data_IF_116053299239
#
_entry.id   IF_116053299239
#
_cell.length_a   1.000
_cell.length_b   1.000
_cell.length_c   1.000
_cell.angle_alpha   90.00
_cell.angle_beta   90.00
_cell.angle_gamma   90.00
#
_symmetry.space_group_name_H-M   'P 1'
#
loop_
_entity.id
_entity.type
_entity.pdbx_description
1 polymer ?
#
# COMPACT_ATOMS: atom_id res chain seq x y z
N UNK A 1 -4.73 48.89 30.70
CA UNK A 1 -4.76 47.42 30.81
C UNK A 1 -3.03 47.15 30.33
N UNK A 2 -2.52 46.24 30.99
CA UNK A 2 -1.01 46.23 31.34
C UNK A 2 -0.56 45.11 30.46
N UNK A 3 0.18 45.79 29.06
CA UNK A 3 0.38 44.70 27.64
C UNK A 3 1.66 43.54 28.06
N UNK A 4 2.12 43.64 29.50
CA UNK A 4 2.96 43.02 29.83
C UNK A 4 2.46 41.93 30.51
N UNK A 5 1.33 42.21 31.06
CA UNK A 5 0.37 40.86 32.29
C UNK A 5 -0.36 40.00 31.11
N UNK A 6 -0.80 40.67 29.95
CA UNK A 6 -1.35 39.82 28.77
C UNK A 6 -0.48 39.01 28.35
N UNK A 7 0.75 39.16 27.69
CA UNK A 7 1.71 38.71 27.04
C UNK A 7 2.07 37.31 28.22
N UNK A 8 2.53 37.57 29.68
CA UNK A 8 3.23 36.85 30.87
C UNK A 8 1.89 35.46 30.54
N UNK A 9 0.33 35.71 30.82
CA UNK A 9 -0.74 35.06 30.63
C UNK A 9 -0.72 34.27 29.61
N UNK A 10 -1.00 34.65 28.28
CA UNK A 10 -0.83 34.01 27.23
C UNK A 10 0.46 33.20 27.11
N UNK A 11 1.69 33.49 27.88
CA UNK A 11 3.17 32.28 27.58
C UNK A 11 2.71 31.47 28.65
N UNK A 12 2.38 31.50 29.67
CA UNK A 12 1.75 30.31 30.73
C UNK A 12 0.75 29.46 29.75
N UNK A 13 -0.54 29.92 29.16
CA UNK A 13 -1.45 29.28 28.92
C UNK A 13 -0.98 28.83 27.89
N UNK A 14 0.12 28.96 26.90
CA UNK A 14 0.65 28.01 26.00
C UNK A 14 1.91 26.94 26.37
N UNK A 15 2.90 27.54 27.49
CA UNK A 15 3.00 26.48 28.28
C UNK A 15 2.33 25.11 28.92
N UNK A 16 1.28 25.89 29.34
CA UNK A 16 0.48 24.66 30.36
C UNK A 16 -0.33 23.55 29.44
N UNK A 17 -0.60 24.18 27.99
CA UNK A 17 -1.16 23.46 27.02
C UNK A 17 -0.04 22.57 26.29
N UNK A 18 1.27 23.13 25.89
CA UNK A 18 2.31 22.20 25.26
C UNK A 18 2.24 21.31 26.39
N UNK A 19 2.44 21.37 27.53
CA UNK A 19 2.60 20.20 28.83
C UNK A 19 1.85 18.99 29.07
N UNK A 20 0.12 19.70 28.89
CA UNK A 20 -0.15 18.74 28.92
C UNK A 20 -0.74 17.79 27.57
N UNK A 21 -0.30 18.13 26.41
CA UNK A 21 -0.36 17.41 25.45
C UNK A 21 1.02 15.93 25.44
N UNK A 22 2.02 16.59 25.94
CA UNK A 22 3.09 15.96 26.25
C UNK A 22 2.92 14.82 26.96
N UNK A 23 2.11 15.12 28.32
CA UNK A 23 1.78 14.55 29.46
C UNK A 23 0.81 13.32 28.61
N UNK A 24 -0.32 14.06 28.17
CA UNK A 24 -1.42 12.86 27.44
C UNK A 24 -0.59 12.28 26.04
N UNK A 25 0.30 12.79 25.72
CA UNK A 25 1.03 11.52 24.80
C UNK A 25 2.29 10.69 25.05
N UNK A 26 2.34 10.41 26.55
CA UNK A 26 3.41 9.79 27.38
C UNK A 26 2.17 8.79 27.85
N UNK A 27 1.02 9.31 28.32
CA UNK A 27 -0.29 8.38 29.21
C UNK A 27 -0.51 7.22 28.14
N UNK A 28 -1.26 8.08 26.99
CA UNK A 28 -1.57 7.13 25.11
C UNK A 28 -0.44 5.99 25.02
N UNK A 29 0.99 6.56 25.25
CA UNK A 29 1.88 5.76 24.64
C UNK A 29 1.84 4.56 25.50
N UNK A 30 1.94 4.60 26.98
CA UNK A 30 1.99 3.77 27.82
C UNK A 30 0.61 3.14 27.87
N UNK A 31 -0.12 3.63 27.98
CA UNK A 31 -1.42 2.60 28.13
C UNK A 31 -1.44 1.64 26.62
N UNK A 32 -0.90 2.53 25.78
CA UNK A 32 -0.80 1.40 24.32
C UNK A 32 -0.38 0.53 24.07
N UNK A 33 0.91 0.58 24.93
CA UNK A 33 1.83 -0.57 25.17
C UNK A 33 0.89 -1.84 25.56
N UNK A 34 0.79 -1.42 27.01
CA UNK A 34 0.53 -1.95 28.08
C UNK A 34 -0.55 -3.19 27.70
N UNK A 35 -1.25 -2.48 26.91
CA UNK A 35 -2.80 -3.09 26.56
C UNK A 35 -2.40 -4.19 25.82
N UNK A 36 -1.22 -3.47 24.71
CA UNK A 36 -0.85 -4.65 23.34
C UNK A 36 -0.12 -5.66 23.86
N UNK A 37 0.47 -5.23 24.98
CA UNK A 37 0.80 -6.38 25.81
C UNK A 37 0.15 -7.89 26.56
N UNK A 38 -1.01 -6.99 26.94
CA UNK A 38 -2.03 -7.49 27.68
C UNK A 38 -3.19 -8.45 27.22
N UNK A 39 -3.06 -8.61 25.51
CA UNK A 39 -4.05 -8.81 24.72
C UNK A 39 -3.66 -10.41 24.91
N UNK A 40 -4.79 -11.15 24.78
CA UNK A 40 -4.06 -13.02 24.71
C UNK A 40 -3.86 -12.65 23.03
N UNK A 41 -2.46 -13.62 22.92
CA UNK A 41 -1.77 -14.46 21.73
C UNK A 41 -2.94 -14.96 21.09
N UNK A 42 -3.38 -13.81 20.20
CA UNK A 42 -4.02 -14.24 18.90
C UNK A 42 -3.33 -14.25 17.80
N UNK A 43 -2.50 -15.59 17.65
CA UNK A 43 -1.62 -16.26 16.46
C UNK A 43 -2.58 -16.44 14.74
N UNK A 44 -2.86 -15.44 14.38
CA UNK A 44 -3.96 -15.31 13.20
C UNK A 44 -2.53 -15.26 12.15
N UNK A 45 -1.96 -16.26 11.08
CA UNK A 45 -1.20 -16.53 10.40
C UNK A 45 -1.89 -15.13 9.08
N UNK A 46 -2.77 -15.16 8.94
CA UNK A 46 -2.92 -14.21 7.67
C UNK A 46 -2.92 -12.93 8.19
N UNK A 47 -2.74 -12.39 9.49
CA UNK A 47 -2.48 -11.54 9.74
C UNK A 47 -0.62 -11.66 10.15
N UNK A 48 -0.46 -12.20 10.42
CA UNK A 48 1.23 -12.30 10.98
C UNK A 48 1.61 -12.68 9.47
N UNK A 49 1.48 -13.37 8.43
CA UNK A 49 2.06 -13.21 7.22
C UNK A 49 2.64 -11.97 6.19
N UNK A 50 1.53 -11.02 6.58
CA UNK A 50 1.25 -9.62 5.78
C UNK A 50 1.71 -8.69 6.53
N UNK A 51 3.03 -8.99 7.36
CA UNK A 51 3.57 -7.40 8.11
C UNK A 51 3.46 -6.16 7.64
N UNK A 52 2.61 -5.75 8.03
CA UNK A 52 2.27 -3.79 7.12
C UNK A 52 1.63 -4.15 5.68
N UNK A 53 1.14 -5.02 4.88
CA UNK A 53 0.28 -4.66 3.98
C UNK A 53 -1.05 -5.69 3.93
N UNK A 54 -2.20 -4.98 3.37
CA UNK A 54 -3.55 -6.00 3.35
C UNK A 54 -3.51 -6.91 2.38
N UNK A 55 -4.16 -7.79 2.73
CA UNK A 55 -4.26 -8.99 1.62
C UNK A 55 -4.69 -8.39 0.39
N UNK A 56 -3.73 -8.57 -0.72
CA UNK A 56 -4.12 -8.11 -2.16
C UNK A 56 -5.92 -8.71 -2.30
N UNK A 57 -6.40 -7.85 -3.34
CA UNK A 57 -8.08 -8.50 -3.67
C UNK A 57 -7.87 -9.51 -4.59
N UNK A 58 -7.01 -10.20 -5.37
CA UNK A 58 -6.75 -11.27 -5.91
C UNK A 58 -6.85 -12.39 -4.90
N UNK A 59 -6.36 -12.01 -3.52
CA UNK A 59 -6.49 -13.08 -2.78
C UNK A 59 -7.38 -13.35 -1.49
N UNK A 60 -8.43 -12.17 -1.73
CA UNK A 60 -9.91 -12.34 -1.21
C UNK A 60 -10.44 -12.70 -2.06
N UNK A 61 -10.72 -12.88 -3.40
CA UNK A 61 -11.31 -13.72 -4.31
C UNK A 61 -10.64 -15.20 -4.58
N UNK A 62 -9.62 -15.37 -4.18
CA UNK A 62 -9.43 -17.27 -4.15
C UNK A 62 -9.66 -17.47 -2.43
N UNK A 63 -9.57 -17.12 -1.52
CA UNK A 63 -10.15 -17.61 -0.50
C UNK A 63 -11.63 -18.04 -0.19
N UNK A 64 -12.20 -16.62 -0.90
CA UNK A 64 -13.87 -17.08 -1.19
C UNK A 64 -14.30 -18.23 -2.25
N UNK A 65 -13.29 -18.28 -3.69
CA UNK A 65 -13.41 -19.02 -4.09
C UNK A 65 -13.19 -20.48 -3.67
N UNK A 66 -12.44 -20.74 -2.87
CA UNK A 66 -11.55 -21.69 -2.11
C UNK A 66 -12.74 -22.53 -1.05
N UNK A 67 -13.26 -21.88 -0.13
CA UNK A 67 -14.38 -21.94 0.53
C UNK A 67 -15.97 -21.80 -0.17
N UNK A 68 -16.02 -21.75 -0.69
CA UNK A 68 -17.45 -22.07 -1.67
C UNK A 68 -17.18 -23.45 -2.45
N UNK A 69 -15.97 -23.17 -3.01
CA UNK A 69 -15.97 -24.90 -3.57
C UNK A 69 -15.26 -26.18 -2.69
N UNK A 70 -15.01 -25.82 -1.20
CA UNK A 70 -14.37 -26.91 -0.35
C UNK A 70 -15.97 -27.23 -0.05
N UNK A 71 -17.03 -26.87 0.11
CA UNK A 71 -18.15 -26.99 0.53
C UNK A 71 -20.16 -26.61 0.12
N UNK A 72 -20.32 -27.76 0.04
CA UNK A 72 -21.68 -27.98 0.08
C UNK A 72 -22.58 -26.69 0.66
N UNK A 73 -22.96 -26.85 1.93
CA UNK A 73 -22.89 -26.41 2.85
C UNK A 73 -22.72 -24.78 2.91
N UNK A 74 -21.76 -24.37 2.47
CA UNK A 74 -21.06 -22.97 2.53
C UNK A 74 -21.76 -22.01 0.84
N UNK A 75 -21.57 -23.05 0.40
CA UNK A 75 -21.93 -22.66 -1.51
C UNK A 75 -23.34 -22.44 -1.24
N UNK A 76 -24.16 -23.60 -0.67
CA UNK A 76 -25.79 -23.10 -0.74
C UNK A 76 -25.88 -22.30 0.42
N UNK A 77 -25.38 -22.00 1.15
CA UNK A 77 -25.43 -20.35 2.32
C UNK A 77 -25.01 -19.55 1.45
N UNK A 78 -24.19 -19.31 0.61
CA UNK A 78 -23.90 -17.84 -0.18
C UNK A 78 -24.80 -17.60 -0.83
N UNK A 79 -25.29 -18.61 -1.58
CA UNK A 79 -26.26 -17.89 -2.78
C UNK A 79 -27.73 -17.52 -2.13
N UNK A 80 -28.00 -18.51 -1.35
CA UNK A 80 -29.00 -17.99 -0.46
C UNK A 80 -29.04 -16.97 0.41
N UNK A 81 -27.51 -16.36 1.18
CA UNK A 81 -27.69 -15.15 1.98
C UNK A 81 -27.76 -13.67 1.02
N UNK A 82 -27.23 -14.18 -0.28
CA UNK A 82 -26.58 -12.80 -0.94
C UNK A 82 -27.79 -12.81 -2.44
N UNK A 83 -28.78 -13.77 -3.01
CA UNK A 83 -29.34 -13.31 -4.04
C UNK A 83 -30.92 -13.99 -3.42
N UNK A 84 -31.12 -14.68 -1.76
CA UNK A 84 -32.65 -15.18 -1.17
C UNK A 84 -33.08 -16.72 -2.73
N UNK A 85 -32.24 -17.12 -3.28
CA UNK A 85 -32.41 -18.57 -3.98
C UNK A 85 -32.24 -19.96 -3.38
N UNK A 86 -33.05 -20.80 -3.27
CA UNK A 86 -32.58 -22.29 -2.36
C UNK A 86 -32.09 -22.80 -3.87
N UNK A 87 -30.74 -23.54 -3.30
CA UNK A 87 -30.72 -24.07 -4.79
C UNK A 87 -30.18 -26.05 -4.02
N UNK A 88 -29.79 -26.52 -4.92
CA UNK A 88 -29.17 -27.78 -4.84
C UNK A 88 -27.83 -27.30 -5.39
N UNK A 89 -27.20 -28.04 -4.03
CA UNK A 89 -25.50 -28.37 -5.07
C UNK A 89 -24.70 -28.56 -5.98
N UNK A 90 -24.74 -29.89 -6.48
CA UNK A 90 -24.77 -30.38 -7.59
C UNK A 90 -25.58 -29.43 -8.80
N UNK A 91 -26.38 -28.92 -8.97
CA UNK A 91 -26.77 -27.28 -9.46
C UNK A 91 -25.76 -26.53 -9.95
N UNK A 92 -24.70 -26.09 -9.20
CA UNK A 92 -23.69 -25.50 -8.81
C UNK A 92 -22.45 -25.37 -9.51
N UNK A 93 -22.15 -24.69 -10.71
CA UNK A 93 -20.59 -24.58 -11.20
C UNK A 93 -19.95 -23.10 -10.75
N UNK A 94 -19.01 -23.27 -10.32
CA UNK A 94 -17.85 -22.34 -9.91
C UNK A 94 -16.22 -22.73 -10.32
N UNK A 95 -16.62 -22.20 -12.32
CA UNK A 95 -14.99 -22.20 -12.99
C UNK A 95 -13.94 -21.31 -12.17
N UNK A 96 -13.00 -21.95 -12.14
CA UNK A 96 -12.09 -21.30 -11.71
C UNK A 96 -11.64 -20.05 -12.40
N UNK A 97 -11.13 -18.76 -11.34
CA UNK A 97 -11.05 -17.79 -12.33
C UNK A 97 -10.14 -17.57 -13.64
N UNK A 98 -10.30 -17.57 -14.65
CA UNK A 98 -9.92 -17.57 -16.00
C UNK A 98 -9.59 -16.49 -16.77
N UNK A 99 -8.75 -16.74 -17.45
CA UNK A 99 -7.94 -15.43 -18.65
C UNK A 99 -8.69 -14.15 -18.68
N UNK A 100 -10.29 -14.09 -18.49
CA UNK A 100 -11.03 -12.80 -18.77
C UNK A 100 -11.30 -11.79 -17.60
N UNK A 101 -10.23 -12.06 -16.88
CA UNK A 101 -10.55 -11.11 -15.36
C UNK A 101 -11.56 -10.74 -14.59
N UNK A 102 -12.10 -11.68 -14.98
CA UNK A 102 -13.63 -11.67 -13.56
C UNK A 102 -12.88 -12.19 -12.55
N UNK A 103 -13.08 -11.48 -11.43
CA UNK A 103 -12.62 -11.90 -10.00
C UNK A 103 -13.35 -13.86 -9.46
N UNK A 104 -14.85 -13.89 -9.68
CA UNK A 104 -15.30 -14.93 -9.57
C UNK A 104 -16.52 -14.93 -10.19
N UNK A 105 -17.17 -16.34 -10.57
CA UNK A 105 -18.40 -16.72 -11.42
C UNK A 105 -19.05 -17.68 -10.78
N UNK A 106 -20.07 -17.61 -10.20
CA UNK A 106 -20.98 -18.81 -9.60
C UNK A 106 -22.27 -19.05 -10.85
N UNK A 107 -22.24 -20.38 -11.52
CA UNK A 107 -23.45 -20.54 -12.43
C UNK A 107 -24.45 -21.92 -11.67
N UNK A 108 -24.99 -21.56 -11.79
CA UNK A 108 -26.43 -22.63 -11.37
C UNK A 108 -27.45 -22.82 -12.75
N UNK A 109 -28.35 -23.62 -12.60
CA UNK A 109 -29.40 -23.71 -13.96
C UNK A 109 -30.25 -22.56 -14.04
N UNK A 110 -30.63 -21.58 -13.36
CA UNK A 110 -31.68 -20.46 -13.21
C UNK A 110 -30.78 -18.82 -12.61
N UNK A 111 -29.47 -18.97 -12.82
CA UNK A 111 -28.70 -17.75 -12.32
C UNK A 111 -27.19 -17.44 -12.90
N UNK A 112 -27.08 -16.82 -12.73
CA UNK A 112 -25.30 -16.38 -13.27
C UNK A 112 -25.08 -15.32 -12.27
N UNK A 113 -24.18 -15.80 -11.37
CA UNK A 113 -23.60 -14.44 -10.31
C UNK A 113 -21.98 -14.07 -10.97
N UNK A 114 -21.96 -12.97 -11.33
CA UNK A 114 -20.80 -11.93 -11.09
C UNK A 114 -20.22 -12.07 -9.92
N UNK A 115 -19.08 -11.78 -9.45
CA UNK A 115 -18.77 -11.42 -8.06
C UNK A 115 -17.74 -10.46 -8.49
N UNK A 116 -17.91 -9.29 -8.12
CA UNK A 116 -16.46 -8.38 -8.66
C UNK A 116 -16.14 -7.79 -7.24
N UNK A 117 -14.33 -7.89 -7.39
CA UNK A 117 -14.21 -7.54 -5.31
C UNK A 117 -13.52 -6.54 -5.28
N UNK A 118 -13.84 -5.62 -4.86
CA UNK A 118 -12.89 -4.02 -4.53
C UNK A 118 -12.72 -3.71 -3.09
N UNK A 119 -12.27 -4.69 -2.08
CA UNK A 119 -12.00 -4.65 -0.92
C UNK A 119 -11.02 -3.74 -1.02
N UNK A 120 -9.74 -3.62 -1.28
CA UNK A 120 -8.81 -3.02 -1.09
C UNK A 120 -8.69 -1.34 -2.08
N UNK A 121 -9.55 -1.20 -3.07
CA UNK A 121 -10.50 -0.13 -3.78
C UNK A 121 -10.01 0.15 -5.04
N UNK A 122 -9.42 -0.82 -5.62
CA UNK A 122 -8.72 -1.12 -7.08
C UNK A 122 -9.36 -0.61 -8.25
N UNK A 123 -8.58 0.56 -8.60
CA UNK A 123 -9.22 1.24 -10.01
C UNK A 123 -9.93 0.67 -10.53
N UNK A 124 -11.09 1.44 -10.91
CA UNK A 124 -12.15 0.95 -11.91
C UNK A 124 -11.61 0.11 -13.52
N UNK A 125 -11.97 0.04 -14.05
CA UNK A 125 -11.38 -0.38 -15.76
C UNK A 125 -13.10 -0.35 -16.23
N UNK A 126 -12.24 0.93 -17.77
CA UNK A 126 -13.43 0.84 -18.55
C UNK A 126 -14.44 0.15 -18.97
N UNK A 127 -15.17 0.10 -18.86
CA UNK A 127 -16.66 -0.44 -18.89
C UNK A 127 -17.10 -2.52 -18.82
N UNK A 128 -16.43 -2.27 -17.33
CA UNK A 128 -15.59 -3.35 -16.86
C UNK A 128 -17.21 -4.72 -16.32
N UNK A 129 -17.66 -3.93 -15.73
CA UNK A 129 -18.78 -4.33 -15.19
C UNK A 129 -19.76 -4.48 -16.61
N UNK A 130 -19.44 -3.96 -17.38
CA UNK A 130 -20.83 -4.04 -18.73
C UNK A 130 -20.68 -5.18 -19.54
N UNK A 131 -18.71 -5.55 -19.85
CA UNK A 131 -18.69 -6.52 -20.12
C UNK A 131 -18.83 -7.83 -19.81
N UNK A 132 -18.53 -7.92 -18.05
CA UNK A 132 -18.89 -9.29 -17.77
C UNK A 132 -20.51 -9.32 -17.74
N UNK A 133 -21.63 -8.45 -18.05
CA UNK A 133 -22.72 -8.46 -18.22
C UNK A 133 -22.98 -9.10 -19.77
N UNK A 134 -22.77 -9.06 -20.79
CA UNK A 134 -22.28 -9.04 -21.94
C UNK A 134 -21.77 -10.45 -22.22
N UNK A 135 -21.02 -10.80 -21.28
CA UNK A 135 -20.45 -12.36 -21.67
C UNK A 135 -20.91 -13.01 -20.74
N UNK A 136 -21.87 -13.06 -19.78
CA UNK A 136 -23.04 -13.97 -19.08
C UNK A 136 -24.40 -13.75 -20.23
N UNK A 137 -24.74 -12.45 -20.56
CA UNK A 137 -26.00 -12.50 -21.45
C UNK A 137 -25.66 -12.92 -22.77
N UNK A 138 -24.71 -14.27 -23.07
CA UNK A 138 -24.92 -15.03 -24.11
C UNK A 138 -25.11 -16.32 -23.96
N UNK A 139 -25.68 -16.35 -22.76
CA UNK A 139 -26.11 -18.03 -21.92
C UNK A 139 -26.93 -17.63 -21.04
N UNK A 140 -27.17 -16.36 -20.42
CA UNK A 140 -28.73 -16.25 -19.37
C UNK A 140 -29.05 -14.94 -19.76
N UNK A 141 -30.55 -15.57 -19.25
CA UNK A 141 -31.48 -13.96 -19.91
C UNK A 141 -31.02 -12.94 -18.60
N UNK A 142 -31.35 -12.21 -18.92
CA UNK A 142 -31.06 -10.78 -18.11
C UNK A 142 -31.43 -10.67 -16.73
N UNK A 143 -32.72 -11.45 -16.76
CA UNK A 143 -33.65 -11.33 -15.24
C UNK A 143 -32.65 -12.57 -13.84
N UNK A 144 -32.06 -13.70 -14.87
CA UNK A 144 -30.93 -14.67 -13.70
C UNK A 144 -29.37 -14.39 -13.97
N UNK A 145 -29.30 -12.94 -14.79
CA UNK A 145 -27.88 -12.60 -13.95
C UNK A 145 -28.20 -11.65 -12.67
N UNK A 146 -26.67 -11.65 -12.00
CA UNK A 146 -26.51 -11.25 -10.87
C UNK A 146 -25.37 -10.79 -10.94
N UNK A 147 -25.10 -9.54 -10.42
CA UNK A 147 -23.54 -8.76 -10.00
C UNK A 147 -23.76 -8.83 -8.44
N UNK A 148 -22.80 -8.92 -7.89
CA UNK A 148 -22.11 -8.95 -6.32
C UNK A 148 -20.81 -7.89 -6.62
N UNK A 149 -21.46 -6.27 -5.85
CA UNK A 149 -19.81 -5.77 -6.16
C UNK A 149 -19.68 -5.84 -4.67
N UNK A 150 -18.65 -6.10 -4.03
CA UNK A 150 -17.70 -5.94 -2.83
C UNK A 150 -16.84 -5.18 -2.43
N UNK A 151 -17.08 -4.26 -1.98
CA UNK A 151 -16.75 -2.63 -1.51
C UNK A 151 -15.76 -3.48 -0.37
N UNK A 152 -14.88 -2.52 0.13
CA UNK A 152 -14.51 -2.44 1.24
C UNK A 152 -15.05 -2.18 2.77
N UNK A 153 -15.72 -1.07 2.73
CA UNK A 153 -16.51 -0.74 3.88
C UNK A 153 -17.65 -0.24 3.28
N UNK A 154 -18.05 0.65 2.41
CA UNK A 154 -19.15 0.78 1.96
C UNK A 154 -19.71 0.36 0.37
N UNK A 155 -21.12 1.02 0.08
CA UNK A 155 -21.89 0.35 -0.89
C UNK A 155 -21.77 1.44 -1.67
N UNK A 156 -20.81 1.65 -2.79
CA UNK A 156 -20.58 2.46 -3.38
C UNK A 156 -21.05 1.95 -4.68
N UNK A 157 -21.61 2.03 -5.68
CA UNK A 157 -21.81 1.35 -7.10
C UNK A 157 -20.75 1.91 -8.00
N UNK A 158 -20.28 1.34 -8.56
CA UNK A 158 -18.68 1.90 -9.92
C UNK A 158 -19.58 2.80 -10.70
N UNK A 159 -18.80 3.84 -10.98
CA UNK A 159 -19.01 4.81 -11.86
C UNK A 159 -19.94 4.63 -13.27
N UNK A 160 -19.91 5.33 -13.82
CA UNK A 160 -20.45 5.14 -15.76
C UNK A 160 -19.14 4.87 -16.08
N UNK A 161 -17.94 5.15 -15.62
CA UNK A 161 -16.04 4.56 -16.27
C UNK A 161 -16.73 2.80 -16.81
N UNK A 162 -17.18 2.45 -15.55
CA UNK A 162 -16.94 0.85 -15.54
C UNK A 162 -18.21 0.45 -15.56
N UNK A 163 -19.71 0.50 -14.98
CA UNK A 163 -21.12 0.48 -15.16
C UNK A 163 -21.84 1.26 -16.03
N UNK A 164 -22.39 1.63 -17.21
CA UNK A 164 -23.20 1.76 -17.71
C UNK A 164 -24.73 1.86 -17.28
N UNK A 165 -25.67 3.43 -17.59
CA UNK A 165 -26.90 3.72 -16.11
C UNK A 165 -27.66 2.01 -17.75
N UNK A 166 -27.44 1.89 -18.72
CA UNK A 166 -28.06 0.98 -19.82
C UNK A 166 -28.00 -0.46 -18.95
N UNK A 167 -27.08 -1.04 -18.86
CA UNK A 167 -26.77 -2.47 -17.71
C UNK A 167 -27.17 -2.33 -16.43
N UNK A 168 -26.63 -0.97 -15.64
CA UNK A 168 -27.78 -0.64 -14.42
C UNK A 168 -29.31 -1.25 -14.60
N UNK A 169 -29.75 -0.35 -15.33
CA UNK A 169 -30.88 -0.22 -16.18
C UNK A 169 -31.44 -1.58 -15.87
N UNK A 170 -30.44 -2.47 -16.97
CA UNK A 170 -30.98 -3.49 -17.24
C UNK A 170 -30.97 -4.85 -16.35
N UNK A 171 -30.18 -4.84 -15.16
CA UNK A 171 -29.68 -5.65 -14.15
C UNK A 171 -30.49 -5.52 -12.69
N UNK A 172 -31.29 -3.82 -12.65
CA UNK A 172 -32.00 -3.51 -11.58
C UNK A 172 -31.37 -4.02 -9.96
N UNK A 173 -32.67 -5.18 -9.75
CA UNK A 173 -32.15 -5.20 -8.27
C UNK A 173 -31.48 -6.45 -8.42
N UNK A 174 -30.97 -6.96 -9.77
CA UNK A 174 -30.12 -8.00 -9.44
C UNK A 174 -28.69 -7.26 -9.52
N UNK A 175 -28.46 -6.44 -10.05
CA UNK A 175 -27.23 -5.42 -8.88
C UNK A 175 -26.96 -5.25 -7.70
N UNK A 176 -26.43 -5.49 -7.01
CA UNK A 176 -26.36 -6.09 -5.67
C UNK A 176 -24.59 -5.51 -4.70
N UNK A 177 -24.83 -4.40 -4.72
CA UNK A 177 -23.77 -3.79 -3.59
C UNK A 177 -23.62 -3.67 -2.31
N UNK A 178 -22.41 -4.34 -2.06
CA UNK A 178 -22.57 -5.36 -0.21
C UNK A 178 -20.77 -4.88 0.02
N UNK A 179 -20.53 -5.17 1.33
CA UNK A 179 -19.65 -5.10 1.82
C UNK A 179 -18.16 -6.04 2.55
N UNK A 180 -16.83 -6.22 2.85
CA UNK A 180 -16.43 -7.17 2.91
C UNK A 180 -16.93 -6.57 5.08
N UNK A 181 -16.54 -5.37 5.24
CA UNK A 181 -16.79 -4.83 6.79
C UNK A 181 -17.88 -5.24 7.26
N UNK A 182 -19.13 -5.55 6.85
CA UNK A 182 -20.49 -5.70 7.37
C UNK A 182 -20.91 -6.89 6.91
N UNK A 183 -21.10 -7.17 5.12
CA UNK A 183 -21.88 -8.23 4.71
C UNK A 183 -21.18 -9.68 4.69
N UNK A 184 -20.12 -9.90 4.25
CA UNK A 184 -19.44 -10.99 4.36
C UNK A 184 -19.15 -11.14 5.54
N UNK A 185 -18.65 -10.10 6.16
CA UNK A 185 -18.18 -10.47 7.57
C UNK A 185 -19.49 -11.43 8.47
N UNK A 186 -20.58 -10.99 8.13
CA UNK A 186 -21.76 -11.01 8.58
C UNK A 186 -22.23 -12.72 8.46
N UNK A 187 -22.16 -13.11 7.02
CA UNK A 187 -22.12 -13.83 6.25
C UNK A 187 -21.20 -15.07 6.28
N UNK A 188 -19.79 -14.53 7.17
CA UNK A 188 -19.31 -15.57 7.25
C UNK A 188 -19.48 -16.27 8.95
N UNK A 189 -19.56 -15.19 10.00
CA UNK A 189 -20.45 -15.45 11.25
C UNK A 189 -21.68 -16.33 11.09
N UNK A 190 -22.85 -16.51 9.69
CA UNK A 190 -23.67 -17.28 10.07
C UNK A 190 -23.40 -18.33 9.44
N UNK A 191 -22.69 -19.01 8.52
CA UNK A 191 -22.09 -19.96 7.62
C UNK A 191 -21.45 -20.62 8.91
N UNK A 192 -20.62 -20.01 9.67
CA UNK A 192 -19.78 -20.65 10.80
C UNK A 192 -20.27 -21.49 11.68
N UNK A 193 -21.64 -20.68 12.33
CA UNK A 193 -22.32 -21.18 12.85
C UNK A 193 -23.11 -22.58 12.70
N UNK A 194 -23.43 -22.53 11.63
CA UNK A 194 -24.09 -23.65 10.96
C UNK A 194 -23.24 -25.23 10.41
N UNK A 195 -21.45 -24.75 10.45
CA UNK A 195 -21.04 -25.83 10.07
C UNK A 195 -20.39 -26.81 11.46
N UNK A 196 -20.77 -28.04 11.21
CA UNK A 196 -20.49 -28.93 12.33
C UNK A 196 -18.88 -28.86 12.50
N UNK A 197 -18.75 -28.89 14.00
CA UNK A 197 -17.12 -28.85 14.08
C UNK A 197 -16.62 -30.45 14.15
N UNK A 198 -17.48 -31.11 14.49
CA UNK A 198 -17.02 -32.81 14.13
C UNK A 198 -16.28 -33.23 13.45
N UNK A 199 -17.04 -32.86 12.37
CA UNK A 199 -16.98 -33.34 10.32
C UNK A 199 -16.07 -32.73 9.93
N UNK A 200 -16.23 -31.25 10.13
CA UNK A 200 -15.88 -30.37 8.90
C UNK A 200 -14.26 -29.22 10.00
N UNK A 201 -13.63 -29.64 10.79
CA UNK A 201 -13.17 -29.11 11.41
C UNK A 201 -12.08 -27.85 11.18
N UNK A 202 -11.44 -28.72 9.99
CA UNK A 202 -10.65 -27.70 9.20
C UNK A 202 -11.17 -26.97 8.23
N UNK A 203 -12.27 -27.07 7.41
CA UNK A 203 -13.52 -25.61 6.95
C UNK A 203 -13.77 -24.55 8.15
N UNK A 204 -13.95 -25.18 9.35
CA UNK A 204 -14.40 -23.97 10.45
C UNK A 204 -13.47 -23.25 11.10
N UNK A 205 -12.51 -23.89 11.09
CA UNK A 205 -10.96 -23.25 11.52
C UNK A 205 -10.08 -22.16 10.57
N UNK A 206 -10.53 -22.71 9.12
CA UNK A 206 -10.39 -21.77 8.19
C UNK A 206 -11.23 -20.24 8.15
N UNK A 207 -12.42 -20.88 8.47
CA UNK A 207 -13.71 -19.57 8.55
C UNK A 207 -13.12 -18.45 9.65
N UNK A 208 -12.86 -19.17 10.69
CA UNK A 208 -12.46 -18.43 12.03
C UNK A 208 -11.02 -17.57 12.05
N UNK A 209 -10.22 -18.08 11.02
CA UNK A 209 -9.02 -17.13 10.62
C UNK A 209 -9.09 -16.44 10.10
N UNK A 210 -10.12 -16.56 9.15
CA UNK A 210 -10.31 -15.47 7.85
C UNK A 210 -11.59 -14.37 8.65
N UNK A 211 -12.20 -14.71 9.28
CA UNK A 211 -13.16 -13.82 10.33
C UNK A 211 -12.14 -13.02 10.84
N UNK A 212 -11.10 -13.45 11.82
CA UNK A 212 -10.10 -12.72 12.51
C UNK A 212 -9.42 -12.06 11.63
N UNK A 213 -8.90 -12.05 10.54
CA UNK A 213 -8.40 -11.39 9.92
C UNK A 213 -9.02 -10.37 9.22
N UNK A 214 -10.68 -10.54 8.81
CA UNK A 214 -11.20 -9.26 8.31
C UNK A 214 -11.68 -8.22 9.96
N UNK A 215 -11.70 -8.58 10.91
CA UNK A 215 -12.00 -8.18 12.15
C UNK A 215 -10.98 -7.20 12.00
N UNK A 216 -9.26 -7.63 11.98
CA UNK A 216 -7.96 -6.86 12.45
C UNK A 216 -8.19 -6.03 11.33
N UNK A 217 -8.32 -6.44 10.44
CA UNK A 217 -8.24 -5.60 8.68
C UNK A 217 -9.64 -4.13 8.97
N UNK A 218 -10.15 -4.73 9.47
CA UNK A 218 -11.73 -3.41 9.98
C UNK A 218 -11.33 -2.22 10.75
N UNK A 219 -10.61 -2.76 11.98
CA UNK A 219 -10.40 -1.88 13.23
C UNK A 219 -11.44 -2.50 14.08
N UNK A 220 -12.48 -3.86 13.77
CA UNK A 220 -13.09 -4.62 14.29
C UNK A 220 -13.02 -5.49 15.05
N UNK A 221 -11.86 -5.88 15.48
CA UNK A 221 -11.34 -7.09 16.60
C UNK A 221 -11.92 -6.82 18.11
N UNK A 222 -11.87 -7.66 18.62
CA UNK A 222 -12.61 -7.75 19.99
C UNK A 222 -11.37 -7.08 21.01
N UNK A 223 -10.15 -7.58 20.00
CA UNK A 223 -9.11 -6.91 20.64
C UNK A 223 -8.95 -5.46 20.48
N UNK A 224 -9.05 -4.97 19.45
CA UNK A 224 -8.85 -3.24 19.27
C UNK A 224 -10.18 -2.53 19.71
N UNK A 225 -10.84 -3.42 19.90
CA UNK A 225 -12.14 -2.81 20.31
C UNK A 225 -11.90 -2.64 21.99
N UNK A 226 -11.69 -3.42 22.29
CA UNK A 226 -11.47 -2.97 24.04
C UNK A 226 -10.08 -2.08 24.46
N UNK A 227 -8.89 -2.69 23.66
CA UNK A 227 -7.77 -1.58 23.43
C UNK A 227 -8.62 -0.14 23.08
N UNK A 228 -9.22 0.09 22.47
CA UNK A 228 -9.68 1.47 21.62
C UNK A 228 -10.49 1.95 22.69
N UNK A 229 -11.66 1.41 23.38
CA UNK A 229 -12.06 1.83 24.36
C UNK A 229 -11.76 2.37 25.55
N UNK A 230 -10.72 1.61 26.04
CA UNK A 230 -9.68 2.22 26.84
C UNK A 230 -8.78 3.35 26.70
N UNK A 231 -8.20 3.55 25.92
CA UNK A 231 -7.39 4.82 24.97
C UNK A 231 -8.70 5.77 24.89
N UNK A 232 -9.54 6.08 24.66
CA UNK A 232 -10.75 6.57 24.69
C UNK A 232 -11.10 7.40 25.97
N UNK A 233 -10.99 6.51 26.59
CA UNK A 233 -11.51 6.62 28.72
C UNK A 233 -10.49 7.39 28.65
N UNK A 234 -9.23 7.03 28.66
CA UNK A 234 -7.89 7.56 29.10
C UNK A 234 -8.02 9.12 28.21
N UNK A 235 -8.07 9.01 27.13
CA UNK A 235 -8.33 10.69 26.79
C UNK A 235 -9.53 11.78 27.54
N UNK A 236 -10.31 10.72 27.53
CA UNK A 236 -11.51 11.71 27.54
C UNK A 236 -11.30 11.69 29.64
N UNK A 237 -10.44 11.22 30.72
CA UNK A 237 -10.50 11.59 32.10
C UNK A 237 -8.97 12.94 31.55
N UNK A 238 -8.16 12.74 31.24
CA UNK A 238 -7.27 13.53 30.60
C UNK A 238 -7.36 14.83 30.23
N UNK A 239 -8.37 15.18 28.98
CA UNK A 239 -8.73 16.35 28.54
C UNK A 239 -10.04 16.73 29.35
N UNK A 240 -10.48 15.70 30.32
CA UNK A 240 -11.40 16.22 31.44
C UNK A 240 -12.85 16.53 30.26
N UNK A 241 -13.04 15.62 29.18
CA UNK A 241 -13.68 15.56 28.74
C UNK A 241 -15.90 16.16 28.99
N UNK A 242 -15.74 14.82 30.20
CA UNK A 242 -16.70 13.99 30.69
C UNK A 242 -18.43 15.22 30.69
N UNK A 243 -17.68 16.50 31.59
CA UNK A 243 -18.61 17.32 32.22
C UNK A 243 -18.72 18.63 31.00
N UNK A 244 -18.23 18.65 29.82
CA UNK A 244 -18.14 19.43 28.40
C UNK A 244 -19.39 19.17 27.43
N UNK A 245 -19.66 20.58 27.56
CA UNK A 245 -20.78 20.46 25.90
C UNK A 245 -19.93 19.73 25.05
N UNK A 246 -20.95 19.29 24.08
CA UNK A 246 -20.24 18.66 22.70
C UNK A 246 -19.39 19.72 21.98
N UNK A 247 -19.90 21.12 21.98
CA UNK A 247 -18.90 22.21 21.26
C UNK A 247 -17.83 22.23 21.70
N UNK A 248 -17.89 22.30 23.74
CA UNK A 248 -16.58 22.73 24.28
C UNK A 248 -15.40 21.36 24.31
N UNK A 249 -16.30 20.00 23.63
CA UNK A 249 -15.39 18.77 23.44
C UNK A 249 -14.81 18.93 22.30
N UNK A 250 -15.29 19.12 21.10
CA UNK A 250 -14.82 19.72 19.68
C UNK A 250 -13.36 20.61 19.99
N UNK A 251 -13.74 21.77 20.40
CA UNK A 251 -12.74 22.53 20.89
C UNK A 251 -11.43 21.95 21.48
N UNK A 252 -11.41 21.14 22.49
CA UNK A 252 -10.34 21.12 23.10
C UNK A 252 -9.61 19.89 22.68
N UNK A 253 -10.68 18.78 21.76
CA UNK A 253 -10.14 17.86 20.70
C UNK A 253 -9.27 18.81 19.43
N UNK A 254 -9.85 19.36 19.12
CA UNK A 254 -9.02 20.35 17.80
C UNK A 254 -7.99 21.47 18.28
N UNK A 255 -7.66 21.95 19.30
CA UNK A 255 -6.94 22.62 20.23
C UNK A 255 -5.34 21.61 20.09
N UNK A 256 -6.01 20.31 20.69
CA UNK A 256 -5.04 18.92 20.99
C UNK A 256 -4.23 18.33 19.49
N UNK A 257 -5.35 18.40 18.44
CA UNK A 257 -5.15 18.35 17.21
C UNK A 257 -3.98 18.83 16.41
N UNK A 258 -4.20 20.58 16.81
CA UNK A 258 -3.38 21.13 16.33
C UNK A 258 -2.13 21.37 17.01
N UNK A 259 -1.81 21.20 18.49
CA UNK A 259 -0.75 21.04 18.83
C UNK A 259 0.18 20.00 19.01
N UNK A 260 -0.27 18.87 18.20
CA UNK A 260 0.33 17.41 17.65
C UNK A 260 0.62 17.44 16.51
N UNK A 261 -0.38 18.29 15.75
CA UNK A 261 0.47 19.10 14.32
C UNK A 261 1.69 19.30 14.19
N UNK A 262 1.79 20.28 14.96
CA UNK A 262 2.67 21.62 15.38
C UNK A 262 3.93 20.56 15.83
N UNK A 263 4.41 19.53 16.59
CA UNK A 263 5.34 18.95 17.08
C UNK A 263 5.45 18.35 16.03
N UNK A 264 4.97 17.21 15.40
CA UNK A 264 4.77 16.74 13.82
C UNK A 264 5.72 17.28 12.77
N UNK A 265 5.23 18.47 12.42
CA UNK A 265 6.31 19.67 11.86
C UNK A 265 7.36 19.60 11.82
N UNK A 266 7.29 19.68 13.42
CA UNK A 266 9.36 19.95 14.31
C UNK A 266 9.61 18.77 14.00
N UNK A 267 9.63 17.89 13.89
CA UNK A 267 9.90 15.74 14.07
C UNK A 267 10.07 16.11 12.26
N UNK A 268 9.63 16.29 11.85
CA UNK A 268 9.49 16.03 10.30
C UNK A 268 10.58 17.06 9.85
N UNK A 269 10.72 18.68 10.25
CA UNK A 269 11.80 19.35 10.03
C UNK A 269 13.13 18.73 10.40
N UNK A 270 13.14 18.12 11.64
CA UNK A 270 14.41 17.56 11.98
C UNK A 270 15.11 16.20 11.83
N UNK A 271 13.90 15.63 11.00
CA UNK A 271 14.24 14.15 10.41
C UNK A 271 14.96 14.48 9.27
N UNK A 272 14.39 15.30 8.46
CA UNK A 272 15.06 15.73 7.29
C UNK A 272 16.38 16.36 7.17
N UNK A 273 16.43 17.35 8.26
CA UNK A 273 18.06 18.06 7.91
C UNK A 273 18.69 16.98 8.84
N UNK A 274 18.26 15.78 9.71
CA UNK A 274 19.80 14.89 9.79
C UNK A 274 19.55 13.74 9.06
N UNK A 275 18.73 13.59 7.99
CA UNK A 275 18.67 13.21 6.79
C UNK A 275 19.85 12.96 5.70
N UNK A 276 19.95 14.79 5.23
CA UNK A 276 20.67 15.26 5.43
C UNK A 276 22.37 15.20 5.27
N UNK A 277 21.71 15.48 6.51
CA UNK A 277 23.57 15.56 7.58
C UNK A 277 24.04 13.97 7.16
N UNK A 278 23.05 13.01 7.54
CA UNK A 278 24.06 11.90 7.23
C UNK A 278 24.30 11.31 5.78
N UNK A 279 23.12 12.14 4.77
CA UNK A 279 23.74 11.44 3.34
C UNK A 279 24.87 12.25 3.25
N UNK A 280 25.47 13.13 3.48
CA UNK A 280 26.42 14.09 3.09
C UNK A 280 27.69 13.67 3.35
N UNK A 281 27.62 12.53 5.32
CA UNK A 281 28.50 12.20 5.26
C UNK A 281 28.83 10.93 4.77
N UNK A 282 27.53 10.19 4.55
CA UNK A 282 27.96 8.97 3.50
C UNK A 282 28.35 9.21 2.28
N UNK A 283 28.16 10.41 1.19
CA UNK A 283 28.32 10.62 -0.05
C UNK A 283 29.88 11.02 0.83
N UNK A 284 30.67 11.55 1.42
CA UNK A 284 31.69 11.94 1.64
C UNK A 284 32.74 10.54 2.18
N UNK A 285 32.28 9.77 2.26
CA UNK A 285 32.75 8.10 2.76
C UNK A 285 33.23 7.18 1.90
N UNK A 286 32.01 7.25 0.82
CA UNK A 286 32.05 6.64 -0.51
C UNK A 286 33.08 7.33 -1.51
N UNK A 287 32.94 8.53 -1.72
CA UNK A 287 33.95 9.13 -2.59
C UNK A 287 35.27 9.04 -2.16
N UNK A 288 35.74 8.67 -0.89
CA UNK A 288 36.84 8.89 -0.25
C UNK A 288 36.95 7.11 -0.77
N UNK A 289 36.35 6.22 -0.40
CA UNK A 289 36.42 5.05 -0.84
C UNK A 289 36.70 4.45 -2.56
N UNK A 290 36.15 5.36 -3.26
CA UNK A 290 36.11 5.23 -4.77
C UNK A 290 37.40 6.11 -5.07
N UNK A 291 37.76 7.07 -4.55
CA UNK A 291 39.12 7.52 -5.34
C UNK A 291 40.09 6.38 -4.48
N UNK A 292 40.47 6.13 -3.34
CA UNK A 292 41.42 4.66 -2.99
C UNK A 292 41.13 3.70 -3.98
N UNK A 293 40.32 3.62 -4.64
CA UNK A 293 39.95 2.01 -5.63
C UNK A 293 39.99 2.18 -7.42
N UNK A 294 39.91 3.50 -7.77
CA UNK A 294 39.65 4.31 -9.08
C UNK A 294 41.30 4.41 -9.97
N UNK A 295 41.59 4.19 -10.10
CA UNK A 295 42.82 4.35 -11.35
C UNK A 295 42.84 6.20 -11.50
N UNK A 296 44.24 6.23 -11.11
CA UNK A 296 44.52 8.02 -10.98
C UNK A 296 44.27 9.17 -11.70
N UNK A 297 43.90 8.60 -13.08
CA UNK A 297 43.83 9.27 -14.02
C UNK A 297 42.17 9.63 -14.26
N UNK A 298 41.13 9.05 -13.24
CA UNK A 298 40.51 9.46 -13.51
C UNK A 298 40.07 10.15 -12.07
N UNK A 299 39.32 11.45 -12.87
CA UNK A 299 38.86 12.55 -11.73
C UNK A 299 37.53 12.53 -11.19
N UNK A 300 36.87 12.26 -9.81
CA UNK A 300 35.83 12.55 -9.58
C UNK A 300 35.49 13.90 -9.13
N UNK A 301 34.25 14.71 -9.58
CA UNK A 301 34.11 15.34 -9.20
C UNK A 301 32.17 15.52 -8.05
N UNK A 302 32.18 16.35 -7.49
CA UNK A 302 31.18 16.84 -6.88
C UNK A 302 30.46 17.31 -7.76
N UNK A 303 28.75 17.81 -7.48
CA UNK A 303 27.99 18.72 -8.48
C UNK A 303 27.22 19.45 -7.20
N UNK A 304 26.92 18.40 -5.88
CA UNK A 304 25.90 18.76 -4.64
C UNK A 304 26.84 17.48 -3.94
N UNK A 305 26.73 18.19 -2.51
CA UNK A 305 26.89 17.27 -1.22
C UNK A 305 26.34 15.94 -1.63
N UNK A 306 25.72 15.74 -2.08
CA UNK A 306 24.80 13.96 -2.33
C UNK A 306 24.52 13.38 -3.62
N UNK A 307 25.72 13.71 -4.29
CA UNK A 307 26.24 13.16 -5.55
C UNK A 307 27.66 13.25 -5.68
N UNK A 308 28.41 12.44 -6.57
CA UNK A 308 29.79 12.15 -6.78
C UNK A 308 29.23 11.37 -8.34
N UNK A 309 30.98 11.86 -9.15
CA UNK A 309 30.81 11.28 -10.57
C UNK A 309 31.68 11.83 -11.13
N UNK A 310 31.86 11.43 -12.24
CA UNK A 310 32.07 11.64 -13.21
C UNK A 310 32.40 12.22 -14.85
N UNK A 311 32.79 12.93 -15.46
CA UNK A 311 31.72 12.84 -17.03
C UNK A 311 33.19 12.77 -17.80
N UNK A 312 32.50 11.90 -19.00
CA UNK A 312 32.92 11.30 -20.13
C UNK A 312 32.24 11.55 -21.71
N UNK A 313 33.06 11.77 -22.29
CA UNK A 313 32.99 11.64 -23.52
C UNK A 313 32.62 10.18 -24.42
N UNK A 314 31.46 9.63 -24.75
CA UNK A 314 31.27 8.43 -25.69
C UNK A 314 30.41 8.67 -27.14
N UNK A 315 30.96 8.42 -28.12
CA UNK A 315 30.67 8.76 -29.91
C UNK A 315 30.31 10.24 -29.80
N UNK A 316 31.08 11.14 -29.53
CA UNK A 316 30.80 12.67 -29.63
C UNK A 316 29.86 13.37 -28.45
N UNK A 317 29.17 12.14 -27.59
CA UNK A 317 27.96 12.89 -26.58
C UNK A 317 28.79 12.69 -25.39
N UNK A 318 28.63 13.77 -24.54
CA UNK A 318 28.98 13.81 -23.05
C UNK A 318 27.65 13.23 -22.50
N UNK A 319 28.59 12.78 -21.34
CA UNK A 319 27.46 11.17 -20.39
C UNK A 319 27.81 11.90 -18.81
N UNK A 320 27.32 11.74 -17.99
CA UNK A 320 27.96 11.98 -16.55
C UNK A 320 27.64 10.13 -15.95
N UNK A 321 28.80 9.59 -15.62
CA UNK A 321 28.58 8.37 -14.39
C UNK A 321 28.25 8.67 -13.16
N UNK A 322 27.62 8.69 -12.53
CA UNK A 322 27.32 9.42 -11.15
C UNK A 322 26.60 8.43 -9.89
N UNK A 323 26.80 8.58 -8.62
CA UNK A 323 26.16 7.79 -7.33
C UNK A 323 24.87 9.43 -7.03
N UNK A 324 24.13 9.43 -6.64
CA UNK A 324 23.04 10.44 -6.17
C UNK A 324 21.76 9.65 -5.01
N UNK A 325 21.09 10.38 -4.65
CA UNK A 325 20.21 9.98 -3.63
C UNK A 325 18.59 10.79 -4.53
N UNK A 326 17.75 10.21 -4.05
CA UNK A 326 16.40 11.09 -4.39
C UNK A 326 15.51 10.49 -3.42
N UNK A 327 13.89 10.32 -3.86
CA UNK A 327 12.69 10.01 -2.50
C UNK A 327 12.83 8.33 -2.60
N UNK A 328 13.71 7.46 -3.95
CA UNK A 328 13.50 6.49 -3.45
C UNK A 328 14.51 6.03 -3.25
N UNK A 329 15.15 6.56 -2.63
CA UNK A 329 17.21 6.40 -1.86
C UNK A 329 18.12 6.29 -2.91
N UNK A 330 19.31 5.90 -2.53
CA UNK A 330 20.71 6.14 -3.46
C UNK A 330 20.43 5.46 -4.43
N UNK A 331 21.11 5.77 -5.95
CA UNK A 331 21.21 5.22 -6.92
C UNK A 331 22.35 5.62 -7.55
N UNK A 332 22.84 4.77 -8.54
CA UNK A 332 23.99 4.87 -9.73
C UNK A 332 23.14 5.09 -11.06
N UNK A 333 23.79 5.69 -11.85
CA UNK A 333 23.79 5.36 -13.30
C UNK A 333 24.55 6.44 -14.02
N UNK A 334 24.39 6.22 -15.61
CA UNK A 334 24.95 7.16 -16.53
C UNK A 334 23.32 8.34 -17.16
N UNK A 335 23.89 9.34 -17.43
CA UNK A 335 23.17 10.80 -17.41
C UNK A 335 23.49 11.07 -18.64
N UNK A 336 22.94 11.39 -19.48
CA UNK A 336 23.52 12.00 -20.92
C UNK A 336 23.33 13.39 -20.69
N UNK A 337 24.21 14.47 -21.02
CA UNK A 337 24.82 15.67 -20.73
C UNK A 337 24.48 16.59 -21.65
N UNK A 338 24.57 15.95 -22.88
CA UNK A 338 24.11 16.36 -24.07
C UNK A 338 22.83 17.12 -24.56
N UNK A 339 22.37 18.47 -24.90
CA UNK A 339 21.15 18.85 -25.33
C UNK A 339 20.25 17.80 -26.19
N UNK A 340 21.14 17.13 -27.22
CA UNK A 340 20.72 16.50 -28.48
C UNK A 340 20.64 14.97 -27.84
N UNK A 341 19.75 14.63 -27.35
CA UNK A 341 19.76 13.10 -27.19
C UNK A 341 19.73 12.25 -28.26
N UNK A 342 20.98 11.33 -28.59
CA UNK A 342 21.53 10.17 -29.87
C UNK A 342 21.27 8.91 -29.21
N UNK A 343 19.58 8.66 -28.95
CA UNK A 343 18.94 7.31 -29.02
C UNK A 343 19.79 6.08 -29.16
N UNK A 344 20.53 6.18 -30.86
CA UNK A 344 21.71 5.09 -31.31
C UNK A 344 22.39 4.97 -30.23
N UNK A 345 23.12 5.96 -29.81
CA UNK A 345 24.42 6.35 -28.59
C UNK A 345 24.55 5.89 -27.35
N UNK A 346 23.07 6.34 -27.04
CA UNK A 346 22.38 5.65 -25.86
C UNK A 346 22.53 4.20 -25.73
N UNK A 347 21.60 3.93 -26.64
CA UNK A 347 21.26 2.36 -26.52
C UNK A 347 22.55 1.21 -26.29
N UNK A 348 23.52 2.24 -27.49
CA UNK A 348 25.01 1.15 -27.47
C UNK A 348 25.12 1.13 -25.77
N UNK A 349 25.64 2.09 -25.37
CA UNK A 349 26.03 2.62 -23.96
C UNK A 349 25.23 1.36 -23.02
N UNK A 350 24.15 1.71 -23.07
CA UNK A 350 23.18 0.93 -22.31
C UNK A 350 23.24 -0.18 -22.58
N UNK A 351 23.14 -1.36 -23.76
CA UNK A 351 23.43 -2.57 -24.19
C UNK A 351 25.11 -3.13 -23.15
N UNK A 352 26.07 -1.98 -23.25
CA UNK A 352 27.50 -2.60 -22.63
C UNK A 352 27.08 -2.46 -21.12
N UNK A 353 26.34 -1.84 -20.94
CA UNK A 353 26.11 -2.12 -19.31
C UNK A 353 25.48 -3.54 -18.73
N UNK A 354 24.38 -3.01 -19.20
CA UNK A 354 23.31 -4.44 -18.90
C UNK A 354 23.64 -5.73 -19.57
N UNK A 355 23.98 -5.63 -20.66
CA UNK A 355 24.80 -7.06 -21.19
C UNK A 355 26.03 -7.50 -20.37
N UNK A 356 26.90 -6.60 -19.40
CA UNK A 356 27.59 -6.80 -18.87
C UNK A 356 27.77 -8.06 -17.68
N UNK A 357 28.55 -9.03 -17.24
CA UNK A 357 28.30 -10.10 -16.35
C UNK A 357 28.09 -9.66 -14.88
N UNK A 358 27.87 -8.63 -14.53
CA UNK A 358 27.91 -7.92 -13.35
C UNK A 358 26.33 -7.51 -12.53
N UNK A 359 25.45 -8.68 -13.50
CA UNK A 359 23.75 -8.33 -13.42
C UNK A 359 23.97 -6.88 -12.78
N UNK A 360 23.95 -5.50 -13.85
CA UNK A 360 23.05 -4.50 -13.72
C UNK A 360 22.21 -4.56 -14.55
N UNK A 361 21.10 -3.82 -13.60
CA UNK A 361 19.29 -3.52 -14.44
C UNK A 361 18.81 -2.12 -14.70
N UNK A 362 18.02 -1.62 -15.00
CA UNK A 362 17.53 -0.65 -15.32
C UNK A 362 15.98 -0.31 -15.12
N UNK A 363 16.04 1.05 -13.86
CA UNK A 363 14.44 1.14 -13.29
C UNK A 363 13.82 1.64 -15.06
N UNK A 364 12.10 0.84 -15.09
CA UNK A 364 11.65 1.04 -16.05
C UNK A 364 11.06 2.17 -16.03
N UNK A 365 10.96 3.24 -14.97
CA UNK A 365 10.54 4.74 -14.71
C UNK A 365 11.71 5.66 -15.28
N UNK A 366 12.89 5.10 -15.55
CA UNK A 366 13.66 6.13 -16.06
C UNK A 366 13.44 7.36 -16.34
N UNK A 367 13.56 8.38 -16.68
CA UNK A 367 13.87 9.65 -17.32
C UNK A 367 14.66 9.16 -18.83
N UNK A 368 13.94 10.41 -19.90
CA UNK A 368 14.92 9.74 -21.17
C UNK A 368 16.27 10.21 -21.26
N UNK A 369 16.63 11.11 -20.76
CA UNK A 369 18.11 11.77 -20.05
C UNK A 369 18.98 10.74 -19.77
N UNK A 370 18.50 9.32 -19.01
CA UNK A 370 18.97 8.24 -18.40
C UNK A 370 19.39 7.45 -18.99
N UNK A 371 20.51 7.14 -19.21
CA UNK A 371 21.13 6.13 -20.36
C UNK A 371 20.56 4.25 -19.69
N UNK A 372 20.74 4.78 -18.29
CA UNK A 372 21.36 3.45 -17.51
C UNK A 372 20.97 3.76 -16.11
N UNK A 373 20.10 3.63 -14.95
CA UNK A 373 20.27 3.78 -13.62
C UNK A 373 19.13 3.02 -12.86
N UNK A 374 19.58 2.51 -11.63
CA UNK A 374 19.06 1.64 -10.88
C UNK A 374 19.36 1.74 -9.62
N UNK A 375 18.65 2.00 -8.18
CA UNK A 375 18.52 1.68 -6.97
C UNK A 375 19.46 0.52 -6.76
N UNK A 376 20.07 1.06 -5.46
CA UNK A 376 21.26 0.22 -4.77
C UNK A 376 20.95 0.48 -3.08
N UNK A 377 21.36 -0.44 -2.37
CA UNK A 377 21.26 -0.50 -0.74
C UNK A 377 23.05 0.53 -0.77
N UNK A 378 22.73 1.36 0.87
CA UNK A 378 23.97 1.62 1.14
C UNK A 378 25.28 0.95 1.31
N UNK A 379 25.02 -0.09 1.48
CA UNK A 379 25.84 -1.54 1.46
C UNK A 379 27.08 -2.08 0.10
N UNK A 380 25.71 -1.35 -0.79
CA UNK A 380 26.23 -1.84 -2.41
C UNK A 380 26.83 -1.03 -3.49
N UNK A 381 26.33 0.55 -3.01
CA UNK A 381 26.10 1.44 -3.90
C UNK A 381 27.81 1.93 -4.54
N UNK A 382 28.76 2.07 -3.60
CA UNK A 382 30.20 1.77 -4.06
C UNK A 382 30.75 0.80 -4.67
N UNK A 383 30.68 -0.85 -4.15
CA UNK A 383 30.33 -1.38 -5.57
C UNK A 383 29.97 -1.36 -6.68
N UNK A 384 28.89 -1.50 -6.88
CA UNK A 384 27.92 -1.01 -7.98
C UNK A 384 28.40 0.37 -8.78
N UNK A 385 28.78 1.26 -8.60
CA UNK A 385 29.78 2.61 -9.12
C UNK A 385 31.28 2.12 -9.29
N UNK A 386 31.98 1.68 -8.59
CA UNK A 386 33.38 1.20 -9.15
C UNK A 386 33.40 -0.07 -10.25
N UNK A 387 32.24 -0.85 -10.08
CA UNK A 387 31.84 -2.01 -11.49
C UNK A 387 31.95 -0.87 -12.44
N UNK A 388 30.66 0.14 -12.41
CA UNK A 388 29.82 0.58 -13.18
C UNK A 388 31.40 1.66 -13.71
N UNK A 389 31.90 1.72 -13.21
CA UNK A 389 33.19 3.05 -13.77
C UNK A 389 34.11 1.85 -14.28
N UNK A 390 34.53 1.21 -14.04
CA UNK A 390 35.43 0.03 -14.82
C UNK A 390 34.97 -0.87 -16.09
N UNK A 391 33.51 -0.94 -16.12
CA UNK A 391 32.88 -1.40 -17.63
C UNK A 391 33.23 0.26 -18.82
N UNK A 392 32.55 1.35 -17.92
CA UNK A 392 32.93 2.71 -18.69
C UNK A 392 34.36 2.99 -19.80
N UNK A 393 35.57 2.69 -18.90
CA UNK A 393 36.78 3.11 -18.77
C UNK A 393 37.06 1.80 -19.63
N UNK A 394 36.99 1.05 -19.64
CA UNK A 394 37.08 0.18 -20.52
C UNK A 394 36.83 0.13 -21.70
N UNK A 395 36.06 0.74 -22.42
CA UNK A 395 35.34 0.97 -23.38
C UNK A 395 36.59 1.84 -24.50
N UNK A 396 37.24 1.24 -25.63
CA UNK A 396 38.11 2.40 -26.53
C UNK A 396 37.59 3.12 -27.05
N UNK A 397 35.99 3.40 -27.14
CA UNK A 397 35.60 5.10 -27.46
C UNK A 397 35.29 5.64 -26.40
N UNK A 398 35.63 5.90 -25.32
CA UNK A 398 35.58 6.88 -24.02
C UNK A 398 36.81 7.58 -24.00
N UNK A 399 36.21 8.24 -23.79
CA UNK A 399 37.05 9.79 -23.67
C UNK A 399 36.91 10.64 -21.89
N UNK A 400 37.81 10.53 -21.31
CA UNK A 400 37.63 10.99 -20.18
C UNK A 400 37.41 12.47 -20.08
N UNK A 401 36.53 13.19 -19.30
CA UNK A 401 36.69 14.46 -19.22
C UNK A 401 37.65 14.96 -17.92
N UNK A 402 39.24 15.44 -18.51
CA UNK A 402 39.65 15.90 -17.32
C UNK A 402 39.25 17.66 -16.87
#
# INVERSE_FOLDING_TARGET
MNIFKIVQTFASLTQESVLNTLSLSRSFRQCYIENTEMLPVSINPLVDAHFNHSLRETAHSRILYSLLTGSNVVKKHFIKFFLDIDVSANDITIPYPDKNRIDLTIKGKNFFLIIENKVNGAQEQKEQVDRYVDIASKIYPSKEIYVLYLNQDGYTYPSEYSLSSKVKMKLGKNFICKNYKVDILNWLYSVNRIIPFDTEQQLKSSIVVYIGYLEEYFGNSKRQIIMNNKLDKLIVEQLKLDNKSTSEKLQVIEDELENVQKLCERLEFLQEQYQEEYDEENFKEWYNKCVGIIDDKLILTCQSSTEFGFDFDYRKSKFRCEVSVDEGGYYWGIKCLSQRICKNVQGKLKDIVLNSKYGFHNNEENAPEWVVSDYASESDIVERFVTLTSIIIQQPEVILCQ
#
